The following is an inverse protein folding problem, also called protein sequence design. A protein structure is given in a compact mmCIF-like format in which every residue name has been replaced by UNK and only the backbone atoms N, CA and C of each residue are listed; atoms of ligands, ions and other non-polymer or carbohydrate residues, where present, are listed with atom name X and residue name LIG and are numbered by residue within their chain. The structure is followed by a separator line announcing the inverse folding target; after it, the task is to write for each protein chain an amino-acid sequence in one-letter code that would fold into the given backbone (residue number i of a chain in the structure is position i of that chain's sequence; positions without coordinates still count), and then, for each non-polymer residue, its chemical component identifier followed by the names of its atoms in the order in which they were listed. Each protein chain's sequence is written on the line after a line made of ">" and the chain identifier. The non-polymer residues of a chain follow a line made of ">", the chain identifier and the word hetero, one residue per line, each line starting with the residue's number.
data_IF_094892029813
#
_entry.id   IF_094892029813
#
_cell.length_a   1.000
_cell.length_b   1.000
_cell.length_c   1.000
_cell.angle_alpha   90.00
_cell.angle_beta   90.00
_cell.angle_gamma   90.00
#
_symmetry.space_group_name_H-M   'P 1'
#
loop_
_entity.id
_entity.type
_entity.pdbx_description
1 polymer ?
#
# COMPACT_ATOMS: atom_id res chain seq x y z
N UNK A 1 6.76 -44.96 8.87
CA UNK A 1 6.51 -43.21 8.38
C UNK A 1 5.85 -43.06 6.67
N UNK A 2 6.45 -43.88 5.70
CA UNK A 2 6.04 -44.37 4.51
C UNK A 2 4.58 -45.41 4.71
N UNK A 3 3.79 -45.32 6.17
CA UNK A 3 2.74 -46.35 6.25
C UNK A 3 1.72 -45.37 5.46
N UNK A 4 0.58 -46.57 5.01
CA UNK A 4 -0.64 -45.79 4.39
C UNK A 4 -1.17 -45.44 5.34
N UNK A 5 -2.05 -44.21 5.45
CA UNK A 5 -3.03 -43.68 5.85
C UNK A 5 -4.76 -44.17 5.52
N UNK A 6 -4.96 -45.16 6.45
CA UNK A 6 -5.68 -45.58 6.97
C UNK A 6 -7.16 -44.50 7.62
N UNK A 7 -8.45 -44.59 6.72
CA UNK A 7 -9.47 -43.83 7.47
C UNK A 7 -10.30 -44.98 7.97
N UNK A 8 -10.38 -44.92 9.16
CA UNK A 8 -11.37 -45.73 10.32
C UNK A 8 -12.81 -45.79 9.71
N UNK A 9 -12.89 -47.03 8.95
CA UNK A 9 -14.76 -47.13 8.77
C UNK A 9 -14.70 -47.59 7.42
N UNK A 10 -13.72 -46.80 6.10
CA UNK A 10 -13.51 -47.77 4.97
C UNK A 10 -12.83 -48.86 4.63
N UNK A 11 -13.72 -49.53 3.65
CA UNK A 11 -12.83 -50.83 2.70
C UNK A 11 -11.98 -50.39 2.02
N UNK A 12 -10.46 -51.39 2.81
CA UNK A 12 -9.18 -51.36 2.01
C UNK A 12 -9.22 -50.83 0.11
N UNK A 13 -10.37 -52.02 -0.12
CA UNK A 13 -10.95 -52.16 -1.69
C UNK A 13 -10.57 -50.97 -2.48
N UNK A 14 -11.18 -49.57 -1.97
CA UNK A 14 -11.37 -48.40 -2.47
C UNK A 14 -10.48 -47.49 -2.00
N UNK A 15 -9.41 -47.37 -1.39
CA UNK A 15 -9.27 -45.99 -0.37
C UNK A 15 -7.89 -45.84 -1.46
N UNK A 16 -7.76 -44.36 -1.64
CA UNK A 16 -6.26 -43.98 -2.32
C UNK A 16 -5.19 -44.08 -1.46
N UNK A 17 -4.36 -44.92 -1.57
CA UNK A 17 -3.30 -44.97 -0.90
C UNK A 17 -1.93 -43.78 -1.19
N UNK A 18 -2.84 -43.05 0.27
CA UNK A 18 -2.03 -41.61 0.67
C UNK A 18 -0.74 -42.38 1.86
N UNK A 19 0.44 -42.08 1.91
CA UNK A 19 1.00 -42.35 3.17
C UNK A 19 0.83 -41.26 4.25
N UNK A 20 1.20 -41.50 5.46
CA UNK A 20 1.02 -40.96 6.46
C UNK A 20 2.23 -39.39 6.32
N UNK A 21 3.45 -39.57 5.82
CA UNK A 21 4.30 -38.59 5.43
C UNK A 21 3.42 -37.75 4.28
N UNK A 22 2.81 -38.13 3.36
CA UNK A 22 1.97 -37.02 2.36
C UNK A 22 1.01 -36.61 3.43
N UNK A 23 0.12 -36.66 3.81
CA UNK A 23 -0.96 -36.17 4.62
C UNK A 23 -0.21 -35.62 6.20
N UNK A 24 0.68 -35.57 6.41
CA UNK A 24 1.24 -34.62 6.83
C UNK A 24 2.13 -33.09 6.97
N UNK A 25 2.37 -33.90 5.66
CA UNK A 25 3.02 -32.76 4.19
C UNK A 25 2.17 -31.42 3.81
N UNK A 26 1.15 -31.93 3.66
CA UNK A 26 -0.43 -31.62 3.40
C UNK A 26 -0.69 -31.15 4.47
N UNK A 27 -1.11 -31.38 5.44
CA UNK A 27 -1.20 -30.62 6.77
C UNK A 27 -0.25 -29.43 7.02
N UNK A 28 0.85 -29.12 7.07
CA UNK A 28 1.78 -28.32 7.19
C UNK A 28 1.82 -27.34 5.93
N UNK A 29 1.65 -27.72 5.05
CA UNK A 29 1.20 -26.61 4.12
C UNK A 29 0.45 -26.23 3.77
N UNK A 30 -0.68 -26.58 4.37
CA UNK A 30 -2.43 -26.07 4.28
C UNK A 30 -1.64 -25.08 5.98
N UNK A 31 -1.50 -25.49 7.02
CA UNK A 31 -0.67 -24.57 8.23
C UNK A 31 -0.01 -23.20 7.74
N UNK A 32 0.78 -23.12 6.73
CA UNK A 32 1.77 -21.87 6.37
C UNK A 32 1.04 -21.46 5.54
N UNK A 33 0.09 -21.66 4.70
CA UNK A 33 -0.94 -21.26 3.96
C UNK A 33 -2.09 -20.08 4.47
N UNK A 34 -2.61 -21.29 5.53
CA UNK A 34 -3.54 -20.28 6.45
C UNK A 34 -3.18 -18.70 7.59
N UNK A 35 -1.66 -19.27 7.81
CA UNK A 35 -0.75 -18.24 8.54
C UNK A 35 -0.61 -16.86 7.28
N UNK A 36 0.12 -17.50 6.48
CA UNK A 36 0.57 -16.32 5.46
C UNK A 36 -0.96 -15.50 5.04
N UNK A 37 -1.94 -16.26 4.94
CA UNK A 37 -3.41 -15.48 4.86
C UNK A 37 -3.18 -14.77 5.60
N UNK A 38 -3.59 -15.37 7.20
CA UNK A 38 -3.93 -14.45 7.96
C UNK A 38 -3.27 -13.45 8.39
N UNK A 39 -1.43 -13.32 7.57
CA UNK A 39 -0.92 -12.21 7.51
C UNK A 39 -1.27 -11.44 6.88
N UNK A 40 -1.68 -11.70 5.75
CA UNK A 40 -1.84 -10.67 4.28
C UNK A 40 -3.16 -9.88 4.79
N UNK A 41 -4.21 -10.60 5.33
CA UNK A 41 -5.79 -10.02 6.06
C UNK A 41 -5.35 -8.93 6.55
N UNK A 42 -4.18 -9.67 7.92
CA UNK A 42 -4.20 -8.25 9.02
C UNK A 42 -3.41 -6.74 8.10
N UNK A 43 -2.72 -7.16 7.28
CA UNK A 43 -1.73 -6.10 6.44
C UNK A 43 -2.41 -5.46 6.00
N UNK A 44 -3.60 -5.79 5.06
CA UNK A 44 -4.41 -5.67 4.12
C UNK A 44 -5.81 -5.36 4.42
N UNK A 45 -5.65 -5.35 5.59
CA UNK A 45 -7.43 -5.03 6.19
C UNK A 45 -7.90 -3.65 5.29
N UNK A 46 -8.83 -3.09 5.55
CA UNK A 46 -10.03 -1.94 4.65
C UNK A 46 -9.33 -0.77 4.26
N UNK A 47 -8.82 -0.40 5.89
CA UNK A 47 -8.45 0.89 6.03
C UNK A 47 -7.26 1.54 5.44
N UNK A 48 -6.08 0.12 5.87
CA UNK A 48 -4.66 -0.05 5.09
C UNK A 48 -4.68 -0.54 2.92
N UNK A 49 -6.02 -0.66 2.74
CA UNK A 49 -6.37 -0.98 1.29
C UNK A 49 -6.42 0.45 0.85
N UNK A 50 -7.65 0.92 1.92
CA UNK A 50 -7.76 2.42 1.41
C UNK A 50 -6.61 3.52 1.64
N UNK A 51 -6.00 3.43 2.20
CA UNK A 51 -4.65 4.24 2.72
C UNK A 51 -3.81 4.16 1.76
N UNK A 52 -3.72 2.85 0.91
CA UNK A 52 -2.60 2.80 -0.40
C UNK A 52 -3.12 3.07 -1.89
N UNK A 53 -4.52 2.78 -1.96
CA UNK A 53 -5.53 3.27 -2.76
C UNK A 53 -5.09 5.05 -2.90
N UNK A 54 -5.64 5.54 -1.78
CA UNK A 54 -5.02 7.00 -1.98
C UNK A 54 -3.79 7.24 -2.31
N UNK A 55 -2.07 6.97 -2.05
CA UNK A 55 -1.19 6.88 -1.70
C UNK A 55 -1.05 6.58 -3.29
N UNK A 56 -1.66 5.91 -4.34
CA UNK A 56 -1.29 5.85 -5.74
C UNK A 56 -1.72 6.89 -6.33
N UNK A 57 -2.88 7.97 -5.61
CA UNK A 57 -3.05 9.36 -6.06
C UNK A 57 -1.82 10.12 -6.90
N UNK A 58 -0.74 9.90 -5.60
CA UNK A 58 0.09 11.20 -5.43
C UNK A 58 1.31 10.54 -6.68
N UNK A 59 0.90 9.65 -7.29
CA UNK A 59 2.10 9.28 -8.28
C UNK A 59 2.37 10.05 -9.73
N UNK A 60 3.36 10.19 -10.16
CA UNK A 60 3.54 11.64 -10.67
C UNK A 60 3.09 10.53 -12.58
N UNK A 61 3.55 9.67 -12.68
CA UNK A 61 3.32 8.67 -14.06
C UNK A 61 2.15 8.97 -14.59
N UNK A 62 2.21 8.91 -16.00
CA UNK A 62 1.04 9.70 -17.24
C UNK A 62 0.58 10.89 -16.97
N UNK A 63 1.65 11.95 -16.54
CA UNK A 63 1.47 13.32 -16.69
C UNK A 63 0.15 13.03 -14.80
N UNK A 64 0.07 12.25 -13.85
CA UNK A 64 -0.63 12.40 -12.50
C UNK A 64 -1.61 12.00 -13.41
N UNK A 65 -1.72 10.49 -13.98
CA UNK A 65 -3.21 9.82 -14.53
C UNK A 65 -4.12 9.36 -13.49
N UNK A 66 -3.31 8.88 -12.37
CA UNK A 66 -3.59 8.61 -11.49
C UNK A 66 -4.41 9.56 -9.95
N UNK A 67 -3.99 10.80 -10.18
CA UNK A 67 -4.49 12.13 -9.42
C UNK A 67 -6.11 12.46 -9.22
N UNK A 68 -6.47 11.97 -8.22
CA UNK A 68 -7.98 11.93 -7.36
C UNK A 68 -7.89 12.95 -6.21
N UNK A 69 -8.62 13.62 -6.43
CA UNK A 69 -8.13 15.28 -5.28
C UNK A 69 -9.12 14.44 -3.98
N UNK A 70 -10.59 13.56 -4.73
CA UNK A 70 -11.77 13.32 -2.81
C UNK A 70 -10.24 12.66 -2.27
N UNK A 71 -9.91 11.11 -3.54
CA UNK A 71 -8.77 10.32 -2.26
C UNK A 71 -7.71 11.08 -1.60
N UNK A 72 -7.01 11.82 -2.06
CA UNK A 72 -6.03 12.77 -1.39
C UNK A 72 -6.54 13.48 -0.12
N UNK A 73 -7.70 14.43 -0.54
CA UNK A 73 -8.31 14.61 1.05
C UNK A 73 -8.55 13.36 2.26
N UNK A 74 -9.29 11.99 1.45
CA UNK A 74 -9.35 11.54 2.45
C UNK A 74 -7.83 10.94 3.01
N UNK A 75 -6.79 10.82 2.47
CA UNK A 75 -5.31 10.60 2.81
C UNK A 75 -5.04 11.39 3.73
N UNK A 76 -5.53 12.78 3.87
CA UNK A 76 -5.36 13.26 4.71
C UNK A 76 -5.56 13.41 6.10
N UNK A 77 -7.06 12.67 5.89
CA UNK A 77 -7.74 12.40 7.22
C UNK A 77 -6.97 11.22 7.99
N UNK A 78 -5.99 10.55 7.27
CA UNK A 78 -5.37 9.38 8.15
C UNK A 78 -4.58 10.14 9.14
N UNK A 79 -4.09 11.57 8.55
CA UNK A 79 -3.17 12.07 9.47
C UNK A 79 -3.65 13.36 10.23
N UNK A 80 -4.48 12.79 10.74
CA UNK A 80 -5.70 13.93 11.92
C UNK A 80 -4.37 15.00 12.62
N UNK A 81 -3.68 14.20 13.26
CA UNK A 81 -2.61 15.07 13.92
C UNK A 81 -1.61 16.40 13.56
N UNK A 82 -1.59 16.05 11.99
CA UNK A 82 -0.61 16.91 11.34
C UNK A 82 -1.82 17.79 10.06
N UNK A 83 -3.06 17.62 9.66
CA UNK A 83 -3.70 17.86 8.96
C UNK A 83 -5.00 18.63 10.12
N UNK A 84 -5.42 19.76 10.47
CA UNK A 84 -6.37 20.42 11.01
C UNK A 84 -7.92 20.25 10.16
N UNK A 85 -9.26 20.87 10.59
CA UNK A 85 -9.94 20.82 9.37
C UNK A 85 -9.95 21.93 8.78
N UNK A 86 -9.45 23.25 9.40
CA UNK A 86 -8.64 24.51 8.42
C UNK A 86 -7.96 23.83 7.31
N UNK A 87 -6.69 23.30 7.62
CA UNK A 87 -5.81 22.70 6.39
C UNK A 87 -6.55 21.62 5.39
N UNK A 88 -7.64 20.94 5.78
CA UNK A 88 -8.23 20.20 4.68
C UNK A 88 -8.72 21.04 3.66
N UNK A 89 -9.73 21.89 4.38
CA UNK A 89 -9.90 23.04 3.53
C UNK A 89 -8.94 23.80 2.15
N UNK A 90 -8.38 24.23 2.92
CA UNK A 90 -6.71 24.83 2.54
C UNK A 90 -6.17 24.22 1.36
N UNK A 91 -5.78 22.28 2.03
CA UNK A 91 -5.38 21.50 1.17
C UNK A 91 -6.32 21.49 -0.12
N UNK A 92 -7.69 21.60 -0.19
CA UNK A 92 -8.52 20.83 -1.47
C UNK A 92 -8.14 22.47 -2.27
N UNK A 93 -8.30 22.83 -1.84
CA UNK A 93 -7.86 24.38 -2.74
C UNK A 93 -6.39 24.29 -3.30
N UNK A 94 -5.52 24.22 -2.51
CA UNK A 94 -4.01 24.18 -2.80
C UNK A 94 -3.81 22.84 -3.98
N UNK A 95 -4.53 21.65 -3.92
CA UNK A 95 -4.83 20.59 -4.79
C UNK A 95 -4.73 21.13 -6.36
N UNK A 96 -5.91 21.55 -6.26
CA UNK A 96 -6.91 22.38 -7.72
C UNK A 96 -5.36 22.88 -8.44
N UNK A 97 -4.95 24.09 -8.00
CA UNK A 97 -3.78 24.78 -8.28
C UNK A 97 -2.36 23.64 -8.84
N UNK A 98 -2.89 22.79 -7.81
CA UNK A 98 -0.87 22.08 -7.79
C UNK A 98 -1.05 21.13 -8.81
N UNK A 99 -2.08 20.49 -9.56
CA UNK A 99 -2.21 19.66 -10.75
C UNK A 99 -2.12 20.28 -11.92
N UNK A 100 -2.98 21.44 -11.76
CA UNK A 100 -2.96 21.88 -13.15
C UNK A 100 -1.36 22.94 -13.37
N UNK A 101 -0.99 23.57 -12.36
CA UNK A 101 0.82 23.94 -12.19
C UNK A 101 1.58 22.27 -12.80
N UNK A 102 1.68 21.63 -12.24
CA UNK A 102 2.43 20.40 -12.70
C UNK A 102 2.30 19.71 -13.55
N UNK A 103 0.89 19.41 -14.03
CA UNK A 103 1.04 19.13 -15.48
C UNK A 103 1.72 19.64 -16.75
N UNK A 104 1.20 21.30 -16.13
CA UNK A 104 1.95 22.05 -17.25
C UNK A 104 3.45 22.43 -17.29
N UNK A 105 3.98 21.65 -16.48
CA UNK A 105 5.58 22.21 -15.90
C UNK A 105 6.37 20.70 -16.73
N UNK A 106 7.25 21.21 -17.81
CA UNK A 106 8.11 20.29 -18.30
C UNK A 106 9.07 19.58 -16.98
N UNK A 107 9.43 20.36 -15.97
CA UNK A 107 10.16 19.81 -14.64
C UNK A 107 9.46 18.35 -14.14
N UNK A 108 8.16 18.44 -14.22
CA UNK A 108 7.32 17.19 -13.65
C UNK A 108 7.18 16.18 -15.03
N UNK A 109 7.02 16.38 -15.99
CA UNK A 109 6.54 15.47 -16.83
C UNK A 109 6.98 13.92 -16.93
N UNK A 110 8.53 13.83 -16.46
CA UNK A 110 9.11 12.45 -16.90
C UNK A 110 9.97 11.50 -15.27
N UNK A 111 9.07 12.46 -14.40
CA UNK A 111 9.00 11.79 -12.68
C UNK A 111 8.83 10.12 -12.78
N UNK A 112 9.52 9.54 -11.93
CA UNK A 112 9.46 7.62 -12.46
C UNK A 112 8.96 7.20 -10.78
N UNK A 113 8.35 8.61 -10.12
CA UNK A 113 8.12 8.26 -8.55
C UNK A 113 7.69 9.14 -7.54
N UNK A 114 7.25 8.67 -6.44
CA UNK A 114 7.29 10.08 -5.48
C UNK A 114 8.65 10.49 -4.86
N UNK A 115 9.63 9.86 -5.03
CA UNK A 115 11.05 10.31 -4.43
C UNK A 115 11.27 11.36 -5.80
N UNK A 116 11.26 11.31 -6.95
CA UNK A 116 11.46 12.48 -7.31
C UNK A 116 10.69 13.37 -7.88
N UNK A 117 9.44 13.82 -7.55
CA UNK A 117 8.77 14.01 -7.41
C UNK A 117 8.99 15.46 -6.30
N UNK A 118 9.25 14.94 -5.01
CA UNK A 118 9.53 15.32 -3.58
C UNK A 118 10.79 16.01 -4.28
N UNK A 119 11.91 15.72 -4.27
CA UNK A 119 13.04 16.10 -5.59
C UNK A 119 12.80 17.35 -6.08
N UNK A 120 11.84 17.25 -6.72
CA UNK A 120 11.70 18.20 -8.41
C UNK A 120 11.10 19.50 -7.27
N UNK A 121 10.19 19.29 -6.67
CA UNK A 121 9.28 20.10 -5.86
C UNK A 121 9.94 21.24 -4.72
N UNK A 122 11.16 20.07 -4.55
CA UNK A 122 12.21 21.25 -3.56
C UNK A 122 12.94 22.02 -4.56
N UNK A 123 13.59 21.69 -5.34
CA UNK A 123 14.61 22.31 -6.32
C UNK A 123 13.89 23.49 -7.27
N UNK A 124 12.23 23.29 -7.54
CA UNK A 124 11.70 24.12 -7.98
C UNK A 124 10.59 25.03 -7.21
N UNK A 125 11.11 25.18 -6.23
CA UNK A 125 10.43 25.85 -4.93
C UNK A 125 8.89 25.65 -5.02
N UNK A 126 8.59 24.40 -5.35
CA UNK A 126 7.14 24.29 -4.96
C UNK A 126 6.93 23.29 -3.80
N UNK A 127 7.54 22.95 -3.17
CA UNK A 127 7.29 23.09 -1.25
C UNK A 127 7.05 23.98 -1.08
N UNK A 128 7.15 25.38 -1.17
CA UNK A 128 6.75 26.49 -0.66
C UNK A 128 5.51 27.22 -1.41
N UNK A 129 5.37 27.14 -2.26
CA UNK A 129 3.86 27.09 -3.28
C UNK A 129 2.41 25.89 -2.89
N UNK A 130 3.05 24.71 -2.53
CA UNK A 130 2.05 24.13 -1.98
C UNK A 130 2.44 23.23 -0.77
N UNK A 131 2.15 24.25 0.50
CA UNK A 131 2.92 23.41 1.16
C UNK A 131 2.30 22.23 2.35
N UNK A 132 1.11 22.10 1.79
CA UNK A 132 0.07 21.35 2.54
C UNK A 132 0.49 19.92 1.36
N UNK A 133 0.62 20.22 0.05
CA UNK A 133 0.76 18.95 -0.76
C UNK A 133 2.01 18.17 -0.56
N UNK A 134 2.99 19.57 -0.48
CA UNK A 134 4.57 18.57 -0.17
C UNK A 134 4.33 17.71 1.46
N UNK A 135 3.84 18.34 2.51
CA UNK A 135 2.97 17.62 3.75
C UNK A 135 2.70 16.84 3.75
N UNK A 136 1.82 15.99 3.15
CA UNK A 136 1.35 15.06 2.45
C UNK A 136 1.91 14.23 1.85
N UNK A 137 2.60 14.73 0.81
CA UNK A 137 3.75 13.73 -0.10
C UNK A 137 4.82 13.15 0.98
N UNK A 138 5.14 14.25 1.71
CA UNK A 138 6.33 14.22 3.03
C UNK A 138 6.12 12.60 3.90
N UNK A 139 4.96 12.90 4.53
CA UNK A 139 4.11 12.18 5.45
C UNK A 139 4.17 10.61 4.44
N UNK A 140 3.58 10.50 3.59
CA UNK A 140 3.55 9.11 3.04
C UNK A 140 5.20 8.20 2.41
N UNK A 141 6.09 9.04 2.48
CA UNK A 141 7.04 8.57 1.98
C UNK A 141 7.77 7.97 3.60
N UNK A 142 7.39 8.86 4.31
CA UNK A 142 7.58 8.49 6.04
C UNK A 142 6.87 6.74 6.15
N UNK A 143 5.27 6.76 5.95
CA UNK A 143 5.10 5.80 6.17
C UNK A 143 5.32 4.53 5.21
N UNK A 144 5.77 4.57 3.91
CA UNK A 144 6.44 3.56 3.09
C UNK A 144 8.03 3.59 3.82
N UNK A 145 9.19 4.07 3.87
CA UNK A 145 9.96 3.70 5.10
C UNK A 145 10.03 3.12 6.03
N UNK A 146 8.31 3.67 6.90
CA UNK A 146 8.38 3.13 8.15
C UNK A 146 7.61 1.51 8.39
N UNK A 147 7.11 1.28 7.36
CA UNK A 147 6.58 0.12 6.75
C UNK A 147 7.39 -0.20 6.40
N UNK A 148 8.23 -0.18 5.17
CA UNK A 148 9.28 -1.44 4.96
C UNK A 148 10.12 -1.35 6.10
N UNK A 149 10.85 -0.90 6.85
CA UNK A 149 11.39 -0.93 8.00
C UNK A 149 11.15 -2.09 9.10
N UNK A 150 10.33 -1.86 9.49
CA UNK A 150 9.15 -3.54 10.05
C UNK A 150 9.14 -4.63 9.04
N UNK A 151 9.35 -4.80 7.93
CA UNK A 151 9.78 -5.91 7.64
C UNK A 151 11.18 -6.66 8.04
N UNK A 152 12.10 -5.80 8.51
CA UNK A 152 13.69 -6.43 8.91
C UNK A 152 13.42 -6.95 10.19
N UNK A 153 12.33 -7.06 10.51
CA UNK A 153 12.82 -7.43 12.18
C UNK A 153 11.56 -8.44 12.56
N UNK A 154 10.88 -9.01 11.69
CA UNK A 154 10.38 -10.21 11.87
C UNK A 154 11.25 -11.05 11.53
#
# INVERSE_FOLDING_TARGET
>A
MDDLFLIPGRSRRKAREITNLHRYRVELFYAVLDMQLQELKNRFNESNTELLICLACLCPNDLFAAFDKEKLLRLAEFYLKDFSTINLIALEMQLDVYITDLRSSAEFSELKGVGELVRTMVKTKNDKVYPLVYQLVTLTLILHVASAMNFVKN
#
